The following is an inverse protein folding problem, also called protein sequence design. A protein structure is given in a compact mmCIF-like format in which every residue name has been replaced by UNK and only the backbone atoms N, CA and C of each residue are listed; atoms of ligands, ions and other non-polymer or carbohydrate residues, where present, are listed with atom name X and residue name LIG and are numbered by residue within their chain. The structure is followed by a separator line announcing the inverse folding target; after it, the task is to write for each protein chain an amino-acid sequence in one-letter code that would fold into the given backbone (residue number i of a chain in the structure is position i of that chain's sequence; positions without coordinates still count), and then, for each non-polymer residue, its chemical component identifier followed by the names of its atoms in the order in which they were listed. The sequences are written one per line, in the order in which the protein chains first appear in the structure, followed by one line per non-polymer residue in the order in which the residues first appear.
data_IF_338707881823
#
_entry.id   IF_338707881823
#
_cell.length_a   1.000
_cell.length_b   1.000
_cell.length_c   1.000
_cell.angle_alpha   90.00
_cell.angle_beta   90.00
_cell.angle_gamma   90.00
#
_symmetry.space_group_name_H-M   'P 1'
#
loop_
_entity.id
_entity.type
_entity.pdbx_description
1 polymer ?
#
# COMPACT_ATOMS: atom_id res chain seq x y z
N UNK A 1 3.35 54.96 -6.57
CA UNK A 1 2.81 53.56 -6.78
C UNK A 1 3.15 52.71 -8.17
N UNK A 2 4.22 51.73 -8.05
CA UNK A 2 4.41 50.87 -9.28
C UNK A 2 3.21 50.10 -9.50
N UNK A 3 3.15 49.37 -11.01
CA UNK A 3 2.12 47.86 -11.13
C UNK A 3 3.35 46.75 -11.37
N UNK A 4 2.62 45.83 -10.65
CA UNK A 4 3.51 44.89 -10.71
C UNK A 4 3.71 44.17 -12.89
N UNK A 5 4.79 43.42 -12.29
CA UNK A 5 4.73 42.84 -14.16
C UNK A 5 4.01 41.49 -13.86
N UNK A 6 3.83 40.97 -13.30
CA UNK A 6 2.71 39.47 -12.97
C UNK A 6 0.99 39.85 -13.32
N UNK A 7 0.85 40.11 -11.88
CA UNK A 7 -0.61 40.68 -11.90
C UNK A 7 -1.00 41.65 -11.83
N UNK A 8 -0.61 42.94 -12.35
CA UNK A 8 -0.56 44.25 -13.17
C UNK A 8 -1.31 44.77 -12.19
N UNK A 9 -1.40 44.58 -10.87
CA UNK A 9 -2.05 45.45 -10.09
C UNK A 9 -0.53 46.74 -9.43
N UNK A 10 -1.59 47.30 -8.69
CA UNK A 10 -0.51 49.04 -8.33
C UNK A 10 -0.32 48.43 -6.71
N UNK A 11 1.38 48.46 -6.23
CA UNK A 11 1.90 48.27 -5.00
C UNK A 11 2.83 49.29 -4.43
N UNK A 12 2.75 49.97 -3.51
CA UNK A 12 4.16 50.87 -2.66
C UNK A 12 5.50 50.26 -2.83
N UNK A 13 6.67 51.03 -3.00
CA UNK A 13 7.76 51.09 -4.02
C UNK A 13 8.64 50.28 -2.41
N UNK A 14 9.22 49.56 -3.09
CA UNK A 14 10.88 48.89 -3.17
C UNK A 14 10.76 48.25 -4.06
N UNK A 15 12.08 48.68 -4.87
CA UNK A 15 12.87 48.03 -5.91
C UNK A 15 12.95 46.86 -7.19
N UNK A 16 11.82 46.08 -6.46
CA UNK A 16 11.49 45.38 -7.66
C UNK A 16 10.08 45.08 -8.64
N UNK A 17 10.04 45.13 -9.68
CA UNK A 17 9.46 44.96 -10.69
C UNK A 17 7.90 44.15 -10.69
N UNK A 18 8.36 43.50 -9.85
CA UNK A 18 6.85 42.51 -9.01
C UNK A 18 6.73 42.44 -7.43
N UNK A 19 5.10 42.62 -7.25
CA UNK A 19 4.81 42.79 -5.73
C UNK A 19 5.01 41.56 -5.28
N UNK A 20 4.76 41.56 -3.67
CA UNK A 20 5.38 40.78 -2.19
C UNK A 20 4.57 39.09 -2.55
N UNK A 21 3.11 39.48 -3.24
CA UNK A 21 2.21 38.37 -3.11
C UNK A 21 2.96 37.38 -4.35
N UNK A 22 2.98 38.02 -5.72
CA UNK A 22 3.63 37.41 -6.82
C UNK A 22 5.00 36.45 -6.60
N UNK A 23 5.75 37.12 -5.79
CA UNK A 23 6.72 36.98 -5.65
C UNK A 23 7.01 35.39 -4.48
N UNK A 24 6.34 35.46 -3.51
CA UNK A 24 5.82 34.64 -2.33
C UNK A 24 5.28 33.49 -3.24
N UNK A 25 4.37 33.98 -4.33
CA UNK A 25 3.60 32.59 -5.06
C UNK A 25 4.61 31.55 -6.49
N UNK A 26 5.46 33.05 -6.53
CA UNK A 26 6.93 32.26 -7.39
C UNK A 26 7.76 31.18 -6.25
N UNK A 27 8.04 31.77 -5.34
CA UNK A 27 9.03 30.72 -4.50
C UNK A 27 8.09 29.63 -3.81
N UNK A 28 6.81 29.89 -3.87
CA UNK A 28 6.23 28.22 -3.06
C UNK A 28 5.71 27.10 -4.50
N UNK A 29 5.87 27.88 -5.46
CA UNK A 29 6.01 26.86 -6.39
C UNK A 29 7.24 26.78 -6.93
N UNK A 30 8.39 27.31 -6.76
CA UNK A 30 9.33 26.78 -6.86
C UNK A 30 9.89 25.43 -5.89
N UNK A 31 9.50 25.87 -4.69
CA UNK A 31 9.85 24.93 -3.83
C UNK A 31 9.03 23.56 -3.85
N UNK A 32 7.98 23.78 -4.93
CA UNK A 32 6.97 22.51 -5.00
C UNK A 32 7.82 21.65 -5.86
N UNK A 33 8.16 22.45 -7.34
CA UNK A 33 8.64 21.93 -7.88
C UNK A 33 10.11 21.00 -7.73
N UNK A 34 10.49 21.19 -6.83
CA UNK A 34 12.18 21.19 -6.48
C UNK A 34 11.70 19.88 -5.64
N UNK A 35 10.73 19.34 -5.24
CA UNK A 35 10.31 18.61 -4.09
C UNK A 35 9.93 17.35 -4.99
N UNK A 36 8.84 18.09 -6.17
CA UNK A 36 8.81 16.92 -7.64
C UNK A 36 9.78 16.62 -7.87
N UNK A 37 10.83 17.33 -8.26
CA UNK A 37 12.28 16.84 -9.27
C UNK A 37 13.31 16.06 -8.16
N UNK A 38 12.92 15.73 -6.80
CA UNK A 38 14.01 15.50 -5.71
C UNK A 38 13.04 14.27 -5.69
N UNK A 39 11.74 14.04 -5.34
CA UNK A 39 10.74 12.99 -5.64
C UNK A 39 11.15 11.93 -6.76
N UNK A 40 11.20 12.83 -8.10
CA UNK A 40 11.48 11.89 -9.68
C UNK A 40 13.05 11.17 -9.49
N UNK A 41 14.07 12.23 -9.18
CA UNK A 41 15.43 11.80 -8.86
C UNK A 41 15.51 10.41 -7.80
N UNK A 42 14.95 10.31 -6.70
CA UNK A 42 15.13 9.48 -6.31
C UNK A 42 14.29 8.08 -6.97
N UNK A 43 13.12 8.29 -7.51
CA UNK A 43 12.44 7.36 -8.06
C UNK A 43 12.60 6.73 -8.95
N UNK A 44 14.14 7.58 -9.83
CA UNK A 44 15.05 6.81 -11.11
C UNK A 44 16.81 6.78 -10.51
N UNK A 45 16.86 6.69 -9.16
CA UNK A 45 18.04 6.39 -8.86
C UNK A 45 18.55 5.34 -8.91
N UNK A 46 17.89 4.36 -8.95
CA UNK A 46 17.97 3.23 -9.76
C UNK A 46 18.48 2.77 -11.25
N UNK A 47 18.21 3.48 -11.87
CA UNK A 47 18.70 3.87 -13.37
C UNK A 47 19.97 4.19 -13.78
N UNK A 48 20.52 4.98 -12.32
CA UNK A 48 22.05 5.83 -12.57
C UNK A 48 23.00 4.96 -11.55
N UNK A 49 22.65 3.62 -11.49
CA UNK A 49 24.02 3.65 -10.79
C UNK A 49 24.72 3.10 -11.67
N UNK A 50 26.40 2.87 -11.71
CA UNK A 50 27.76 3.05 -12.08
C UNK A 50 27.78 1.56 -12.21
N UNK A 51 27.02 1.18 -13.05
CA UNK A 51 27.64 -0.17 -13.37
C UNK A 51 28.92 -0.63 -12.56
N UNK A 52 28.90 -1.65 -11.60
CA UNK A 52 30.35 -2.41 -11.25
C UNK A 52 31.08 -3.10 -12.27
N UNK A 53 32.43 -2.90 -11.86
CA UNK A 53 33.41 -3.30 -13.33
C UNK A 53 32.91 -4.39 -13.29
N UNK A 54 32.38 -4.97 -14.43
CA UNK A 54 32.64 -6.51 -14.52
C UNK A 54 33.47 -7.43 -13.86
N UNK A 55 33.23 -8.21 -13.31
CA UNK A 55 33.38 -9.58 -12.71
C UNK A 55 33.48 -9.82 -11.85
N UNK A 56 32.91 -10.81 -10.98
CA UNK A 56 33.18 -11.64 -10.12
C UNK A 56 31.82 -12.30 -9.09
N UNK A 57 30.38 -11.58 -9.50
CA UNK A 57 29.37 -12.05 -8.99
C UNK A 57 28.46 -12.27 -9.36
N UNK A 58 27.61 -13.08 -9.46
CA UNK A 58 26.14 -13.09 -10.01
C UNK A 58 25.91 -11.83 -10.26
N UNK A 59 25.33 -10.93 -10.83
CA UNK A 59 24.45 -9.91 -11.03
C UNK A 59 23.35 -9.64 -9.76
N UNK A 60 22.97 -10.43 -9.34
CA UNK A 60 22.41 -10.35 -8.29
C UNK A 60 23.14 -10.75 -6.76
N UNK A 61 22.77 -9.56 -6.04
CA UNK A 61 23.30 -9.92 -5.03
C UNK A 61 22.84 -9.66 -3.12
N UNK A 62 21.34 -10.18 -3.55
CA UNK A 62 20.62 -10.58 -2.63
C UNK A 62 19.74 -11.53 -2.73
N UNK A 63 19.02 -12.66 -1.62
CA UNK A 63 18.28 -13.84 -1.99
C UNK A 63 17.03 -13.83 -1.00
N UNK A 64 15.99 -13.27 -1.55
CA UNK A 64 14.82 -13.48 -0.68
C UNK A 64 14.68 -15.03 -0.85
N UNK A 65 14.17 -15.81 0.57
CA UNK A 65 13.43 -17.01 0.93
C UNK A 65 12.18 -16.43 1.38
N UNK A 66 11.09 -17.31 0.54
CA UNK A 66 9.76 -18.20 1.58
C UNK A 66 10.46 -18.76 2.99
N UNK A 67 9.71 -18.44 4.17
CA UNK A 67 9.62 -18.66 5.17
C UNK A 67 8.66 -19.19 5.37
N UNK A 68 8.29 -20.17 6.87
CA UNK A 68 6.78 -21.02 7.39
C UNK A 68 7.74 -21.08 8.63
N UNK A 69 6.78 -20.60 9.62
CA UNK A 69 7.19 -21.35 11.09
C UNK A 69 6.95 -22.72 11.37
N UNK A 70 6.32 -23.45 10.42
CA UNK A 70 6.01 -24.57 10.62
C UNK A 70 6.57 -25.87 10.49
N UNK A 71 7.96 -26.01 10.57
CA UNK A 71 8.91 -26.79 10.66
C UNK A 71 9.50 -27.32 11.94
N UNK A 72 8.62 -28.22 12.46
CA UNK A 72 8.92 -29.28 13.16
C UNK A 72 10.81 -29.55 12.88
N UNK A 73 11.24 -29.14 13.97
CA UNK A 73 13.19 -29.37 14.11
C UNK A 73 12.94 -31.41 14.32
N UNK A 74 12.61 -31.80 13.64
CA UNK A 74 12.23 -33.66 13.96
C UNK A 74 12.67 -34.64 12.55
N UNK A 75 12.77 -33.74 11.15
CA UNK A 75 12.94 -35.17 10.11
C UNK A 75 14.13 -34.40 9.24
N UNK A 76 14.73 -34.30 9.66
CA UNK A 76 16.36 -34.43 8.90
C UNK A 76 16.12 -35.97 7.79
N UNK A 77 15.57 -35.70 6.48
CA UNK A 77 15.70 -36.80 5.53
C UNK A 77 16.66 -36.08 4.84
N UNK A 78 17.59 -36.78 4.78
CA UNK A 78 18.70 -36.65 3.51
C UNK A 78 18.12 -36.21 1.95
N UNK A 79 17.95 -34.96 1.94
CA UNK A 79 17.81 -34.77 0.43
C UNK A 79 16.28 -33.67 0.32
N UNK A 80 16.33 -32.60 1.40
CA UNK A 80 15.70 -31.57 1.34
C UNK A 80 16.06 -30.39 0.28
N UNK A 81 14.78 -30.39 -0.94
CA UNK A 81 15.00 -29.42 -2.06
C UNK A 81 15.46 -28.31 -1.15
N UNK A 82 16.18 -27.60 -1.41
CA UNK A 82 16.00 -25.78 -0.61
C UNK A 82 14.85 -25.11 -1.41
N UNK A 83 14.04 -24.82 -0.54
CA UNK A 83 13.12 -23.86 -1.08
C UNK A 83 13.26 -23.04 -2.01
N UNK A 84 12.96 -22.33 -2.78
CA UNK A 84 13.06 -21.95 -4.21
C UNK A 84 13.69 -20.16 -4.05
N UNK A 85 14.80 -20.24 -3.83
CA UNK A 85 15.15 -18.35 -3.55
C UNK A 85 14.83 -17.73 -4.63
N UNK A 86 14.14 -16.30 -4.48
CA UNK A 86 14.31 -15.33 -5.40
C UNK A 86 15.52 -14.57 -5.43
N UNK A 87 16.02 -14.17 -6.55
CA UNK A 87 17.10 -13.52 -6.47
C UNK A 87 17.07 -12.02 -6.96
N UNK A 88 17.41 -11.12 -6.29
CA UNK A 88 16.93 -9.81 -6.43
C UNK A 88 18.09 -9.05 -6.94
N UNK A 89 18.04 -7.65 -6.63
CA UNK A 89 19.31 -6.84 -6.70
C UNK A 89 18.84 -5.73 -5.32
N UNK A 90 20.07 -5.48 -4.42
CA UNK A 90 19.61 -4.23 -3.18
C UNK A 90 19.20 -3.00 -3.83
N UNK A 91 19.84 -2.49 -4.98
CA UNK A 91 19.15 -1.16 -4.92
C UNK A 91 17.85 -0.95 -5.87
N UNK A 92 17.37 -1.92 -6.45
CA UNK A 92 16.14 -1.83 -6.84
C UNK A 92 14.98 -2.07 -5.52
N UNK A 93 15.51 -2.84 -4.70
CA UNK A 93 14.32 -3.18 -3.75
C UNK A 93 14.63 -1.50 -2.58
N UNK A 94 15.54 -1.03 -2.79
CA UNK A 94 16.07 -0.28 -1.53
C UNK A 94 14.95 1.19 -2.54
N UNK A 95 14.81 0.96 -3.63
CA UNK A 95 14.40 2.26 -4.21
C UNK A 95 12.78 2.35 -4.47
N UNK A 96 12.44 1.03 -4.26
CA UNK A 96 10.75 0.84 -4.64
C UNK A 96 10.10 0.98 -3.32
N UNK A 97 10.72 0.32 -1.92
CA UNK A 97 10.17 -0.32 -0.64
C UNK A 97 11.20 0.46 0.16
N UNK A 98 10.16 1.49 1.01
CA UNK A 98 11.06 2.09 2.31
C UNK A 98 11.39 1.07 3.60
N UNK A 99 11.12 -0.13 3.62
CA UNK A 99 11.38 -0.89 4.35
C UNK A 99 11.96 -1.57 3.86
N UNK A 100 12.63 -1.86 2.40
CA UNK A 100 13.53 -2.81 2.16
C UNK A 100 14.88 -1.49 2.53
N UNK A 101 14.51 -0.30 2.19
CA UNK A 101 15.61 0.48 2.48
C UNK A 101 16.27 0.68 3.78
N UNK A 102 15.23 0.98 4.56
CA UNK A 102 15.96 0.83 6.43
C UNK A 102 16.74 -0.23 6.66
N UNK A 103 15.71 -1.65 5.91
CA UNK A 103 16.81 -3.16 6.16
C UNK A 103 17.85 -3.62 6.09
N UNK A 104 18.25 -2.46 4.21
CA UNK A 104 19.24 -2.65 3.64
C UNK A 104 20.51 -1.74 4.06
N UNK A 105 20.14 -0.63 4.34
CA UNK A 105 20.99 0.83 4.14
C UNK A 105 21.45 0.55 5.52
N UNK A 106 20.41 0.01 7.05
CA UNK A 106 21.49 0.00 8.03
C UNK A 106 22.19 -1.67 8.27
N UNK A 107 23.15 -1.50 8.67
CA UNK A 107 23.78 -2.80 9.46
C UNK A 107 23.49 -3.78 9.84
N UNK A 108 22.38 -3.75 9.25
CA UNK A 108 21.66 -5.34 9.58
C UNK A 108 21.86 -6.84 9.10
N UNK A 109 21.21 -7.58 10.15
CA UNK A 109 21.01 -9.24 9.72
C UNK A 109 21.65 -9.34 8.01
N UNK A 110 20.41 -8.67 7.92
CA UNK A 110 19.88 -8.96 6.22
C UNK A 110 21.15 -8.26 5.29
N UNK A 111 21.56 -6.97 6.05
CA UNK A 111 22.57 -6.69 5.08
C UNK A 111 23.95 -6.89 5.04
N UNK A 112 24.61 -8.08 5.56
CA UNK A 112 25.71 -8.60 6.08
C UNK A 112 25.61 -9.70 5.59
N UNK A 113 24.42 -10.36 5.48
CA UNK A 113 24.11 -11.87 5.05
C UNK A 113 23.66 -12.05 3.79
N UNK A 114 23.28 -11.17 2.75
CA UNK A 114 22.83 -10.86 1.56
C UNK A 114 21.29 -11.61 1.40
N UNK A 115 20.84 -12.13 2.67
CA UNK A 115 19.51 -13.22 2.39
C UNK A 115 18.73 -12.36 3.34
N UNK A 116 17.40 -12.35 2.29
CA UNK A 116 15.87 -11.98 3.31
C UNK A 116 14.94 -13.08 3.85
N UNK A 117 14.76 -13.37 4.89
CA UNK A 117 14.06 -14.34 5.07
C UNK A 117 12.34 -13.68 5.09
N UNK A 118 11.09 -13.98 4.15
CA UNK A 118 9.94 -13.51 3.98
C UNK A 118 9.12 -14.60 4.59
N UNK A 119 8.28 -14.63 5.73
CA UNK A 119 7.43 -15.24 6.33
C UNK A 119 6.13 -15.37 5.95
N UNK A 120 5.67 -16.42 5.73
CA UNK A 120 4.34 -16.44 5.23
C UNK A 120 4.11 -15.89 4.09
N UNK A 121 4.71 -16.39 3.31
CA UNK A 121 4.58 -16.26 1.85
C UNK A 121 4.91 -17.36 0.72
N UNK A 122 3.75 -17.81 0.10
CA UNK A 122 4.57 -18.69 -1.15
C UNK A 122 5.53 -18.38 -1.94
N UNK A 123 6.23 -19.59 -2.74
CA UNK A 123 7.28 -19.12 -3.72
C UNK A 123 6.80 -17.92 -4.26
N UNK A 124 5.24 -18.33 -4.97
CA UNK A 124 5.41 -17.68 -6.57
C UNK A 124 4.55 -16.57 -6.26
N UNK A 125 4.38 -15.83 -4.64
CA UNK A 125 3.43 -14.32 -4.46
C UNK A 125 4.52 -14.17 -4.07
N UNK A 126 5.97 -14.39 -3.88
CA UNK A 126 7.22 -13.72 -2.88
C UNK A 126 7.47 -13.58 -4.91
N UNK A 127 7.66 -14.13 -5.61
CA UNK A 127 8.80 -14.20 -7.35
C UNK A 127 7.78 -13.07 -7.90
N UNK A 128 6.70 -12.72 -7.78
CA UNK A 128 5.70 -12.38 -8.31
C UNK A 128 5.50 -10.53 -7.75
N UNK A 129 5.73 -10.75 -6.48
CA UNK A 129 6.15 -9.45 -5.71
C UNK A 129 7.43 -8.96 -6.07
N UNK A 130 8.89 -9.50 -6.02
CA UNK A 130 10.13 -9.04 -6.55
C UNK A 130 9.87 -8.34 -8.10
N UNK A 131 9.31 -9.31 -9.26
CA UNK A 131 8.92 -9.07 -10.69
C UNK A 131 8.01 -7.60 -10.54
N UNK A 132 7.08 -7.50 -9.46
CA UNK A 132 6.19 -6.13 -9.85
C UNK A 132 7.55 -5.27 -9.65
N UNK A 133 8.06 -5.22 -8.22
CA UNK A 133 9.23 -4.28 -8.09
C UNK A 133 10.64 -3.81 -9.14
N UNK A 134 10.77 -4.60 -10.36
CA UNK A 134 11.20 -4.36 -11.47
C UNK A 134 10.64 -3.97 -12.30
N UNK A 135 9.29 -4.57 -12.97
CA UNK A 135 8.75 -4.34 -14.18
C UNK A 135 7.03 -3.41 -13.75
N UNK A 136 6.71 -2.94 -12.48
CA UNK A 136 5.47 -2.69 -12.01
C UNK A 136 4.46 -3.41 -12.63
N UNK A 137 4.76 -4.73 -13.47
CA UNK A 137 3.44 -5.40 -13.81
C UNK A 137 3.14 -6.48 -13.06
N UNK A 138 1.73 -7.05 -13.05
CA UNK A 138 1.79 -8.26 -11.92
C UNK A 138 0.12 -9.22 -12.95
N UNK A 139 0.20 -10.47 -12.99
CA UNK A 139 -0.83 -10.73 -12.95
C UNK A 139 -2.02 -11.24 -11.53
N UNK A 140 -3.29 -10.56 -11.40
CA UNK A 140 -3.75 -10.65 -10.47
C UNK A 140 -4.76 -12.30 -10.89
N UNK A 141 -4.78 -12.75 -9.43
CA UNK A 141 -6.35 -13.65 -9.16
C UNK A 141 -6.77 -13.24 -7.67
N UNK A 142 -7.73 -13.58 -7.46
CA UNK A 142 -8.20 -13.49 -6.15
C UNK A 142 -7.34 -13.75 -4.71
N UNK A 143 -6.40 -15.00 -5.30
CA UNK A 143 -5.44 -15.57 -4.18
C UNK A 143 -4.12 -14.51 -3.92
N UNK A 144 -3.59 -14.15 -5.11
CA UNK A 144 -2.55 -13.28 -5.34
C UNK A 144 -2.64 -11.68 -5.08
N UNK A 145 -4.10 -11.83 -5.32
CA UNK A 145 -4.14 -10.42 -5.16
C UNK A 145 -4.22 -10.13 -3.85
N UNK A 146 -4.97 -10.56 -2.89
CA UNK A 146 -4.72 -10.60 -1.34
C UNK A 146 -3.02 -10.74 -0.52
N UNK A 147 -2.78 -12.15 -1.30
CA UNK A 147 -1.00 -12.01 -0.41
C UNK A 147 -0.13 -11.38 -0.73
N UNK A 148 -0.50 -10.46 -2.16
CA UNK A 148 0.47 -9.29 -2.80
C UNK A 148 -0.09 -7.93 -2.09
N UNK A 149 -1.17 -7.96 -1.88
CA UNK A 149 -1.62 -6.73 -0.76
C UNK A 149 -0.97 -6.55 0.69
N UNK A 150 -1.30 -8.26 1.11
CA UNK A 150 -0.12 -8.33 2.41
C UNK A 150 1.18 -7.63 2.51
N UNK A 151 1.48 -8.34 1.29
CA UNK A 151 3.40 -8.20 1.27
C UNK A 151 3.42 -6.46 0.85
N UNK A 152 2.64 -6.20 0.31
CA UNK A 152 2.44 -4.49 0.07
C UNK A 152 2.41 -3.86 0.92
N UNK A 153 1.82 -3.88 1.94
CA UNK A 153 1.29 -3.42 2.89
C UNK A 153 2.21 -3.25 4.46
N UNK A 154 3.06 -4.90 4.04
CA UNK A 154 4.47 -4.73 4.67
C UNK A 154 5.42 -4.39 4.47
N UNK A 155 6.13 -4.22 3.23
CA UNK A 155 6.66 -3.29 2.57
C UNK A 155 6.72 -2.13 1.98
N UNK A 156 5.55 -1.23 2.07
CA UNK A 156 5.07 0.17 2.11
C UNK A 156 5.14 0.45 0.60
N UNK A 157 4.83 -0.58 -0.49
CA UNK A 157 4.99 -0.76 -1.59
C UNK A 157 3.36 -0.29 -2.06
N UNK A 158 3.37 1.53 -1.65
CA UNK A 158 2.15 1.86 -2.21
C UNK A 158 1.11 1.38 -3.24
N UNK A 159 1.63 1.80 -4.52
CA UNK A 159 0.92 1.48 -5.64
C UNK A 159 0.56 0.03 -6.11
N UNK A 160 1.55 -0.55 -5.51
CA UNK A 160 0.92 -2.44 -5.44
C UNK A 160 -0.47 -2.79 -4.33
N UNK A 161 -0.46 -2.00 -3.57
CA UNK A 161 -1.18 -1.92 -2.53
C UNK A 161 -2.45 -1.62 -3.39
N UNK A 162 -2.75 -0.43 -3.56
CA UNK A 162 -3.99 0.35 -4.53
C UNK A 162 -4.17 -0.27 -5.61
N UNK A 163 -3.15 -1.44 -6.38
CA UNK A 163 -3.88 -1.87 -7.39
C UNK A 163 -4.17 -3.47 -6.97
N UNK A 164 -3.81 -4.22 -6.10
CA UNK A 164 -4.66 -5.19 -5.29
C UNK A 164 -5.56 -4.68 -4.74
N UNK A 165 -6.15 -3.27 -3.93
CA UNK A 165 -6.91 -3.20 -3.16
C UNK A 165 -8.37 -2.92 -4.43
N UNK A 166 -7.60 -1.91 -5.32
CA UNK A 166 -8.78 -1.83 -6.51
C UNK A 166 -9.50 -3.39 -7.41
N UNK A 167 -8.46 -4.05 -7.31
CA UNK A 167 -9.08 -5.30 -8.07
C UNK A 167 -9.72 -6.16 -7.08
N UNK A 168 -9.57 -6.08 -5.68
CA UNK A 168 -10.42 -6.88 -4.92
C UNK A 168 -11.81 -6.18 -4.58
N UNK A 169 -11.57 -5.00 -4.57
CA UNK A 169 -13.14 -4.07 -4.63
C UNK A 169 -13.95 -4.54 -5.80
N UNK A 170 -13.89 -4.23 -6.69
CA UNK A 170 -14.24 -5.14 -8.13
C UNK A 170 -14.49 -6.74 -8.11
N UNK A 171 -14.22 -7.31 -7.36
CA UNK A 171 -14.86 -8.39 -6.90
C UNK A 171 -15.61 -8.94 -5.29
N UNK A 172 -15.57 -7.62 -4.46
CA UNK A 172 -16.65 -8.00 -3.61
C UNK A 172 -18.31 -8.39 -4.30
N UNK A 173 -18.62 -9.35 -3.23
CA UNK A 173 -19.81 -9.51 -3.02
C UNK A 173 -20.43 -9.52 -2.01
N UNK A 174 -21.72 -10.24 -2.04
CA UNK A 174 -22.45 -10.46 -0.79
C UNK A 174 -22.27 -11.66 0.21
N UNK A 175 -21.57 -12.62 -0.67
CA UNK A 175 -20.85 -13.86 -0.14
C UNK A 175 -19.41 -13.66 0.38
N UNK A 176 -18.54 -13.06 0.02
CA UNK A 176 -17.36 -12.64 0.56
C UNK A 176 -17.09 -11.31 1.57
N UNK A 177 -18.13 -10.26 1.55
CA UNK A 177 -17.69 -9.32 2.00
C UNK A 177 -17.32 -8.86 3.73
N UNK A 178 -18.29 -9.78 4.46
CA UNK A 178 -17.67 -9.88 5.60
C UNK A 178 -16.16 -10.47 6.04
N UNK A 179 -16.06 -11.70 5.62
CA UNK A 179 -14.14 -11.76 5.35
C UNK A 179 -13.11 -10.60 4.65
N UNK A 180 -13.79 -10.14 3.31
CA UNK A 180 -13.30 -8.92 2.56
C UNK A 180 -13.26 -8.08 3.74
N UNK A 181 -14.37 -7.52 4.84
CA UNK A 181 -13.92 -6.19 5.34
C UNK A 181 -13.09 -6.49 6.88
N UNK A 182 -12.84 -7.82 7.41
CA UNK A 182 -11.95 -8.43 8.16
C UNK A 182 -10.82 -7.86 7.73
N UNK A 183 -10.57 -8.54 6.42
CA UNK A 183 -9.23 -8.36 5.87
C UNK A 183 -8.61 -7.14 5.54
N UNK A 184 -9.46 -6.48 4.89
CA UNK A 184 -9.30 -4.58 4.72
C UNK A 184 -8.75 -4.12 6.08
N UNK A 185 -9.57 -4.12 7.19
CA UNK A 185 -9.37 -3.77 8.46
C UNK A 185 -8.09 -4.01 8.73
N UNK A 186 -7.31 -5.55 8.67
CA UNK A 186 -6.35 -5.93 9.12
C UNK A 186 -5.03 -5.41 8.42
N UNK A 187 -5.41 -4.81 7.13
CA UNK A 187 -4.41 -4.52 6.01
C UNK A 187 -4.24 -3.22 5.19
N UNK A 188 -5.27 -2.21 6.53
CA UNK A 188 -5.40 -0.61 5.99
C UNK A 188 -5.45 -0.30 4.91
N UNK A 189 -6.34 -1.33 3.81
CA UNK A 189 -7.21 -1.10 3.01
C UNK A 189 -8.25 -0.17 3.05
N UNK A 190 -8.55 1.37 2.84
CA UNK A 190 -10.01 2.19 3.17
C UNK A 190 -10.89 1.76 2.25
N UNK A 191 -10.39 1.81 0.93
CA UNK A 191 -11.13 1.33 -0.54
C UNK A 191 -12.06 0.11 -0.61
N UNK A 192 -11.30 -0.85 0.34
CA UNK A 192 -11.63 -1.99 0.19
C UNK A 192 -12.73 -2.64 1.45
N UNK A 193 -12.21 -1.71 2.34
CA UNK A 193 -13.04 -1.65 3.69
C UNK A 193 -14.36 -0.82 3.72
N UNK A 194 -14.20 0.15 3.18
CA UNK A 194 -15.33 0.94 2.69
C UNK A 194 -16.57 0.43 1.95
N UNK A 195 -15.93 -0.35 0.61
CA UNK A 195 -16.90 -1.26 -0.41
C UNK A 195 -17.41 -2.36 0.02
N UNK A 196 -16.65 -3.13 1.41
CA UNK A 196 -17.26 -4.29 1.90
C UNK A 196 -18.22 -4.15 3.34
N UNK A 197 -18.07 -3.05 3.94
CA UNK A 197 -18.65 -2.24 4.79
C UNK A 197 -20.02 -1.99 4.02
N UNK A 198 -20.39 -1.25 3.09
CA UNK A 198 -21.30 -0.72 2.15
C UNK A 198 -22.27 -2.07 1.97
N UNK A 199 -21.60 -3.32 1.38
CA UNK A 199 -22.24 -4.31 0.85
C UNK A 199 -22.99 -4.75 2.30
N UNK A 200 -22.34 -5.12 2.84
CA UNK A 200 -22.67 -5.58 4.55
C UNK A 200 -23.90 -5.09 5.49
N UNK A 201 -24.01 -3.31 5.61
CA UNK A 201 -24.91 -2.71 5.42
C UNK A 201 -26.50 -2.97 4.72
N UNK A 202 -26.12 -2.74 3.19
CA UNK A 202 -27.07 -3.41 2.23
C UNK A 202 -27.84 -4.99 3.20
N UNK A 203 -27.42 -5.90 3.17
CA UNK A 203 -27.83 -6.88 3.69
C UNK A 203 -27.83 -7.24 5.04
N UNK A 204 -27.60 -6.54 5.57
CA UNK A 204 -28.15 -6.05 7.56
C UNK A 204 -28.72 -7.22 7.89
N UNK A 205 -29.74 -7.60 7.71
CA UNK A 205 -31.17 -8.49 7.99
C UNK A 205 -30.24 -10.32 7.86
N UNK A 206 -29.89 -10.24 6.88
CA UNK A 206 -29.04 -11.46 7.32
C UNK A 206 -27.67 -11.60 7.54
N UNK A 207 -27.55 -10.76 8.22
CA UNK A 207 -25.88 -10.47 8.87
C UNK A 207 -25.80 -11.88 10.13
N UNK A 208 -26.17 -11.59 10.58
CA UNK A 208 -26.76 -12.83 11.61
C UNK A 208 -26.45 -14.50 11.54
N UNK A 209 -27.03 -14.58 10.22
CA UNK A 209 -27.61 -16.12 9.51
C UNK A 209 -26.11 -16.48 9.08
N UNK A 210 -25.65 -15.29 8.77
CA UNK A 210 -23.83 -16.05 7.96
C UNK A 210 -23.00 -16.44 9.12
N UNK A 211 -22.21 -18.05 8.58
CA UNK A 211 -21.45 -18.57 9.52
C UNK A 211 -19.93 -17.54 9.52
N UNK A 212 -19.55 -16.56 8.51
CA UNK A 212 -18.51 -15.81 8.31
C UNK A 212 -18.75 -14.54 9.52
N UNK A 213 -20.19 -14.44 9.87
CA UNK A 213 -20.33 -13.25 10.96
C UNK A 213 -19.82 -13.67 12.24
N UNK A 214 -20.12 -15.36 12.36
CA UNK A 214 -19.96 -16.10 13.94
C UNK A 214 -18.75 -16.04 14.45
N UNK A 215 -17.38 -16.29 13.06
CA UNK A 215 -16.37 -16.17 13.31
C UNK A 215 -16.03 -15.13 13.23
N UNK A 216 -16.35 -13.86 12.59
CA UNK A 216 -16.14 -12.68 12.82
C UNK A 216 -15.82 -12.32 14.34
N UNK A 217 -17.55 -12.68 15.17
CA UNK A 217 -17.59 -12.42 16.60
C UNK A 217 -16.66 -13.15 17.08
N UNK A 218 -15.91 -14.16 17.27
CA UNK A 218 -15.38 -15.06 17.83
C UNK A 218 -13.94 -14.42 17.84
N UNK A 219 -13.44 -14.07 16.61
CA UNK A 219 -11.91 -13.46 16.12
C UNK A 219 -11.99 -12.06 16.44
N UNK A 220 -12.81 -11.22 16.48
CA UNK A 220 -12.64 -10.06 16.20
C UNK A 220 -13.75 -9.11 16.60
N UNK A 221 -14.37 -9.02 17.99
CA UNK A 221 -15.57 -8.72 18.22
C UNK A 221 -16.02 -6.85 17.79
N UNK A 222 -14.63 -6.17 18.02
CA UNK A 222 -14.26 -5.30 17.76
C UNK A 222 -14.82 -4.36 16.22
N UNK A 223 -14.73 -5.78 15.26
CA UNK A 223 -15.20 -5.16 14.19
C UNK A 223 -17.28 -5.50 14.08
N UNK A 224 -17.42 -6.12 14.74
CA UNK A 224 -18.62 -6.46 14.58
C UNK A 224 -19.50 -5.32 15.48
N UNK A 225 -18.72 -4.01 16.22
CA UNK A 225 -19.16 -3.25 17.05
C UNK A 225 -18.94 -1.79 15.74
N UNK A 226 -17.99 -2.15 14.76
CA UNK A 226 -17.63 -1.58 14.06
C UNK A 226 -18.97 -0.87 13.10
N UNK A 227 -18.90 -2.58 12.46
CA UNK A 227 -20.49 -2.42 12.04
C UNK A 227 -21.75 -1.63 12.45
N UNK A 228 -22.17 -2.25 13.58
CA UNK A 228 -23.30 -1.93 14.35
C UNK A 228 -23.36 -0.33 14.48
N UNK A 229 -22.48 0.63 14.49
CA UNK A 229 -21.81 1.86 15.06
C UNK A 229 -22.03 2.37 13.34
N UNK A 230 -21.69 2.18 12.58
CA UNK A 230 -21.77 2.60 10.99
C UNK A 230 -23.32 2.37 10.58
N UNK A 231 -24.01 0.98 10.84
CA UNK A 231 -25.62 1.15 10.58
C UNK A 231 -26.32 1.63 11.36
N UNK A 232 -26.17 1.98 12.83
CA UNK A 232 -27.00 3.06 13.30
C UNK A 232 -26.50 4.42 12.93
N UNK A 233 -25.76 4.68 12.74
CA UNK A 233 -25.40 6.06 12.26
C UNK A 233 -26.03 6.20 10.50
N UNK A 234 -25.58 5.37 9.61
CA UNK A 234 -27.13 5.25 8.42
C UNK A 234 -28.28 5.32 8.76
N UNK A 235 -28.77 4.71 9.27
CA UNK A 235 -29.77 5.03 9.47
C UNK A 235 -30.88 6.50 10.32
N UNK A 236 -29.63 7.10 11.06
CA UNK A 236 -30.22 8.31 12.22
C UNK A 236 -29.64 9.65 10.73
N UNK A 237 -28.84 9.21 9.54
CA UNK A 237 -28.62 10.32 9.30
C UNK A 237 -30.09 10.26 7.68
N UNK A 238 -30.12 9.35 7.63
CA UNK A 238 -31.62 8.86 6.67
C UNK A 238 -32.74 9.25 7.41
N UNK A 239 -32.96 9.31 8.29
CA UNK A 239 -34.27 9.29 9.29
C UNK A 239 -34.22 11.36 9.39
N UNK A 240 -32.79 11.95 9.70
CA UNK A 240 -32.87 13.48 9.44
C UNK A 240 -32.55 13.90 7.99
N UNK A 241 -32.45 13.03 7.01
CA UNK A 241 -32.71 13.48 5.95
C UNK A 241 -33.77 13.70 4.74
N UNK A 242 -34.90 12.46 5.91
CA UNK A 242 -36.38 12.36 5.16
C UNK A 242 -37.29 13.79 6.54
N UNK A 243 -36.71 14.03 7.41
CA UNK A 243 -37.32 15.29 8.50
C UNK A 243 -37.00 16.72 7.99
N UNK A 244 -35.67 16.82 6.80
CA UNK A 244 -35.68 18.17 5.90
C UNK A 244 -36.15 17.97 5.16
N UNK A 245 -36.89 17.03 4.33
CA UNK A 245 -37.93 17.32 3.02
C UNK A 245 -39.33 17.70 3.43
N UNK A 246 -39.56 16.87 4.53
CA UNK A 246 -41.31 17.14 5.19
C UNK A 246 -41.43 18.31 5.13
N UNK A 247 -40.31 19.58 5.68
CA UNK A 247 -40.59 20.95 6.34
C UNK A 247 -40.47 21.82 5.55
N UNK A 248 -40.15 21.09 3.57
CA UNK A 248 -40.25 22.02 2.66
C UNK A 248 -41.39 22.46 1.80
N UNK A 249 -42.12 21.04 2.06
CA UNK A 249 -43.43 20.91 1.19
C UNK A 249 -44.98 21.59 2.49
#
# INVERSE_FOLDING_TARGET
MMKCISCKERYGEAEAGTCKECYEEASETEEELKREIDDLKSKISFLRLPSPPLNLLPFTDLLLLPYSDDVDDHHIHDGAVPSPAVRAHKAVLISRSPVFKAMLENEMEESRSGTIKIADVSYDVLRSFVHYLYTAEVLLDERMACDLLVLAEKYQVKHLKSYCEKFMTSKVNSENAIMTFAFAHQHNAPHLLESALSLILDNMDKLTERDEYKELVEKDPRLVVEIYEAYLTRQVNTASNKSQLVVQT
#
